data_IF_809173609902
#
_entry.id   IF_809173609902
#
_cell.length_a   1.000
_cell.length_b   1.000
_cell.length_c   1.000
_cell.angle_alpha   90.00
_cell.angle_beta   90.00
_cell.angle_gamma   90.00
#
_symmetry.space_group_name_H-M   'P 1'
#
loop_
_entity.id
_entity.type
_entity.pdbx_description
1 polymer ?
#
# COMPACT_ATOMS: atom_id res chain seq x y z
N UNK A 1 -8.41 14.87 -15.19
CA UNK A 1 -8.00 13.60 -15.90
C UNK A 1 -6.81 13.22 -14.62
N UNK A 2 -6.41 13.59 -13.82
CA UNK A 2 -4.77 13.24 -13.11
C UNK A 2 -5.38 12.13 -11.73
N UNK A 3 -6.69 12.56 -11.22
CA UNK A 3 -6.70 11.83 -10.26
C UNK A 3 -6.96 10.16 -10.33
N UNK A 4 -7.79 10.20 -11.32
CA UNK A 4 -8.03 8.54 -11.58
C UNK A 4 -6.41 8.21 -12.18
N UNK A 5 -5.14 8.65 -12.71
CA UNK A 5 -4.05 7.79 -12.83
C UNK A 5 -2.76 7.18 -11.92
N UNK A 6 -3.40 8.61 -10.87
CA UNK A 6 -2.90 8.50 -9.47
C UNK A 6 -3.36 7.56 -8.78
N UNK A 7 -4.53 7.35 -8.79
CA UNK A 7 -5.82 6.37 -8.00
C UNK A 7 -5.01 4.74 -8.74
N UNK A 8 -4.86 4.64 -10.01
CA UNK A 8 -4.60 3.29 -10.34
C UNK A 8 -2.78 3.58 -10.35
N UNK A 9 -1.88 3.89 -10.19
CA UNK A 9 -0.47 4.15 -9.80
C UNK A 9 -0.40 3.40 -8.12
N UNK A 10 -1.32 4.46 -6.90
CA UNK A 10 -1.47 4.22 -5.81
C UNK A 10 -1.93 2.77 -5.59
N UNK A 11 -2.62 2.19 -6.44
CA UNK A 11 -3.43 0.73 -6.01
C UNK A 11 -2.33 -0.33 -6.77
N UNK A 12 -1.35 0.22 -7.78
CA UNK A 12 -0.46 -0.67 -8.33
C UNK A 12 0.82 -1.08 -7.22
N UNK A 13 1.28 0.18 -6.54
CA UNK A 13 2.24 0.44 -5.66
C UNK A 13 1.91 -0.07 -4.31
N UNK A 14 0.31 -0.40 -3.65
CA UNK A 14 -0.04 -0.31 -2.79
C UNK A 14 0.00 0.48 -2.01
N UNK A 15 0.22 1.63 -2.19
CA UNK A 15 0.70 2.90 -1.10
C UNK A 15 -0.27 3.99 -1.14
N UNK A 16 -0.84 4.62 -0.13
CA UNK A 16 -1.71 5.65 0.60
C UNK A 16 -1.44 6.84 0.13
N UNK A 17 -0.54 7.34 -1.11
CA UNK A 17 -0.19 8.85 -1.63
C UNK A 17 1.43 8.15 -2.33
N UNK A 18 1.54 9.01 -3.52
CA UNK A 18 2.59 9.23 -3.95
C UNK A 18 3.33 10.08 -3.79
N UNK A 19 5.03 9.90 -3.44
CA UNK A 19 5.71 10.95 -2.93
C UNK A 19 6.27 11.98 -4.16
N UNK A 20 5.83 12.97 -4.21
CA UNK A 20 6.24 13.73 -5.26
C UNK A 20 5.94 13.74 -6.53
N UNK A 21 6.02 14.19 -7.94
CA UNK A 21 5.75 13.89 -9.35
C UNK A 21 7.10 12.70 -9.86
N UNK A 22 6.75 11.18 -9.81
CA UNK A 22 7.76 10.52 -9.82
C UNK A 22 8.25 10.22 -11.21
N UNK A 23 8.97 10.02 -11.66
CA UNK A 23 9.19 9.40 -13.27
C UNK A 23 8.82 8.05 -13.17
N UNK A 24 8.69 7.44 -14.57
CA UNK A 24 8.65 6.34 -14.79
C UNK A 24 9.86 5.16 -13.89
N UNK A 25 10.95 5.67 -14.08
CA UNK A 25 12.11 5.24 -13.39
C UNK A 25 11.65 5.54 -11.74
N UNK A 26 11.77 6.28 -11.57
CA UNK A 26 11.32 6.24 -9.97
C UNK A 26 9.88 5.38 -9.25
N UNK A 27 9.36 5.33 -10.56
CA UNK A 27 7.88 4.20 -9.97
C UNK A 27 8.53 2.81 -9.75
N UNK A 28 9.53 2.42 -10.78
CA UNK A 28 10.54 0.98 -10.79
C UNK A 28 10.94 1.08 -9.72
N UNK A 29 11.95 2.25 -8.82
CA UNK A 29 12.71 1.76 -7.96
C UNK A 29 11.95 1.82 -6.56
N UNK A 30 10.55 2.18 -6.67
CA UNK A 30 9.56 1.77 -5.50
C UNK A 30 9.17 0.64 -5.58
N UNK A 31 8.59 0.12 -6.93
CA UNK A 31 8.62 -1.13 -6.56
C UNK A 31 9.50 -2.51 -6.34
N UNK A 32 10.71 -2.17 -6.64
CA UNK A 32 11.90 -2.90 -6.63
C UNK A 32 12.26 -2.73 -5.30
N UNK A 33 12.05 -1.68 -4.61
CA UNK A 33 12.26 -1.57 -2.97
C UNK A 33 11.44 -2.26 -2.44
N UNK A 34 9.99 -1.59 -2.69
CA UNK A 34 8.86 -2.11 -2.05
C UNK A 34 8.74 -3.93 -2.10
N UNK A 35 9.38 -4.68 -2.82
CA UNK A 35 9.73 -6.10 -3.08
C UNK A 35 10.41 -6.90 -2.25
N UNK A 36 11.76 -5.76 -1.64
CA UNK A 36 12.76 -6.84 -1.18
C UNK A 36 12.06 -6.66 0.55
N UNK A 37 12.58 -7.92 0.93
CA UNK A 37 12.39 -8.11 2.41
C UNK A 37 12.41 -7.13 3.57
N UNK A 38 11.83 -6.85 4.58
CA UNK A 38 11.60 -6.06 5.86
C UNK A 38 13.36 -6.26 5.91
N UNK A 39 14.29 -7.79 6.30
CA UNK A 39 15.27 -7.51 7.00
C UNK A 39 16.38 -6.78 6.06
N UNK A 40 16.49 -7.11 4.70
CA UNK A 40 16.80 -6.51 4.04
C UNK A 40 17.17 -5.07 3.58
N UNK A 41 15.79 -4.39 3.48
CA UNK A 41 15.37 -2.97 3.57
C UNK A 41 16.18 -2.35 5.13
N UNK A 42 15.63 -3.03 6.19
CA UNK A 42 16.53 -2.45 7.07
C UNK A 42 18.20 -2.69 7.41
N UNK A 43 18.51 -3.20 6.54
CA UNK A 43 20.15 -3.58 6.76
C UNK A 43 20.75 -2.73 5.65
N UNK A 44 19.72 -2.01 4.33
CA UNK A 44 20.17 -1.15 3.79
C UNK A 44 20.44 0.20 4.11
N UNK A 45 18.95 0.60 5.55
CA UNK A 45 18.91 2.00 6.41
C UNK A 45 20.75 2.10 6.84
N UNK A 46 21.03 1.47 7.30
CA UNK A 46 22.39 1.35 7.91
C UNK A 46 23.96 2.00 7.36
N UNK A 47 23.16 1.89 6.06
CA UNK A 47 24.75 2.06 4.95
C UNK A 47 24.19 3.59 4.12
N UNK A 48 23.25 3.75 4.22
CA UNK A 48 21.96 4.98 3.65
C UNK A 48 22.68 6.62 4.44
N UNK A 49 22.66 7.59 3.96
CA UNK A 49 22.28 8.89 4.19
C UNK A 49 21.38 9.12 4.46
N UNK A 50 21.08 9.71 6.01
CA UNK A 50 19.81 9.98 6.83
C UNK A 50 18.51 10.73 5.51
N UNK A 51 19.17 11.29 4.56
CA UNK A 51 17.77 12.05 3.73
C UNK A 51 17.66 11.14 2.83
N UNK A 52 18.45 10.40 2.13
CA UNK A 52 17.64 8.92 1.47
C UNK A 52 17.14 8.05 2.14
N UNK A 53 17.51 7.19 3.71
CA UNK A 53 16.95 6.93 4.56
C UNK A 53 15.33 7.39 4.60
N UNK A 54 15.34 8.37 4.96
CA UNK A 54 14.10 9.22 5.49
C UNK A 54 12.93 9.14 4.23
N UNK A 55 13.67 9.19 3.26
CA UNK A 55 12.98 9.11 1.65
C UNK A 55 12.20 7.72 1.65
N UNK A 56 12.96 6.95 1.96
CA UNK A 56 12.52 5.13 1.92
C UNK A 56 11.82 4.87 3.34
N UNK A 57 11.81 5.66 3.72
CA UNK A 57 11.01 5.41 5.19
C UNK A 57 9.56 6.01 4.97
N UNK A 58 9.78 7.16 4.66
CA UNK A 58 8.13 7.74 3.48
C UNK A 58 7.52 6.89 2.70
N UNK A 59 8.17 6.01 1.97
CA UNK A 59 7.58 5.09 1.11
C UNK A 59 7.12 4.14 1.36
N UNK A 60 7.59 3.24 2.46
CA UNK A 60 7.21 2.21 3.34
C UNK A 60 6.10 2.59 4.04
N UNK A 61 6.12 3.88 4.83
CA UNK A 61 5.09 4.53 5.85
C UNK A 61 3.40 4.47 5.00
N UNK A 62 3.48 5.12 3.55
CA UNK A 62 2.56 4.98 2.59
C UNK A 62 2.53 3.95 2.45
N UNK A 63 2.80 3.02 1.95
CA UNK A 63 2.59 1.54 2.00
C UNK A 63 1.82 0.69 2.72
N UNK A 64 2.23 1.15 3.93
CA UNK A 64 1.52 0.30 5.62
C UNK A 64 0.37 1.17 5.63
N UNK A 65 0.16 2.02 5.77
CA UNK A 65 -1.33 3.16 5.35
C UNK A 65 -1.85 2.63 4.54
N UNK A 66 -1.87 1.96 3.29
CA UNK A 66 -2.53 1.41 2.37
C UNK A 66 -3.93 1.09 2.55
N UNK A 67 -5.08 1.41 2.64
CA UNK A 67 -5.77 0.61 2.73
C UNK A 67 -6.46 -0.14 1.12
N UNK A 68 -7.25 -1.05 1.08
CA UNK A 68 -7.65 -1.86 0.33
C UNK A 68 -8.89 -0.92 -0.58
N UNK A 69 -9.06 -0.97 -1.64
CA UNK A 69 -10.51 -0.04 -2.32
C UNK A 69 -11.49 -0.89 -1.62
N UNK A 70 -11.65 -1.67 -1.33
CA UNK A 70 -12.54 -2.92 -0.82
C UNK A 70 -13.24 -1.88 0.65
N UNK A 71 -12.06 -1.60 1.36
CA UNK A 71 -12.41 -1.47 2.65
C UNK A 71 -12.15 -0.15 2.57
N UNK A 72 -12.11 0.95 1.47
CA UNK A 72 -12.12 2.85 1.38
C UNK A 72 -14.02 2.80 1.22
N UNK A 73 -14.17 1.76 0.18
CA UNK A 73 -15.84 1.89 0.39
C UNK A 73 -16.78 2.20 1.60
N UNK A 74 -17.48 2.89 1.91
CA UNK A 74 -18.53 3.25 3.20
C UNK A 74 -19.46 2.01 2.77
N UNK A 75 -20.16 2.00 4.30
CA UNK A 75 -21.00 0.67 4.62
C UNK A 75 -20.35 -0.82 3.97
N UNK A 76 -21.25 -1.66 4.47
CA UNK A 76 -20.73 -3.26 4.22
C UNK A 76 -21.15 -3.59 2.78
N UNK A 77 -20.11 -3.94 1.71
CA UNK A 77 -20.84 -4.38 0.59
C UNK A 77 -20.42 -5.94 0.23
N UNK A 78 -20.90 -6.24 -0.78
CA UNK A 78 -21.06 -7.87 -0.77
C UNK A 78 -19.54 -8.35 -1.19
N UNK A 79 -18.35 -7.41 -1.57
CA UNK A 79 -17.32 -7.57 -1.41
C UNK A 79 -16.56 -7.77 -0.18
N UNK A 80 -17.04 -6.92 0.66
CA UNK A 80 -16.37 -6.72 2.28
C UNK A 80 -16.86 -8.22 3.10
N UNK A 81 -17.89 -8.81 2.75
CA UNK A 81 -18.52 -9.81 3.15
C UNK A 81 -17.94 -11.13 2.42
N UNK A 82 -17.95 -11.13 1.24
CA UNK A 82 -16.74 -12.14 0.64
C UNK A 82 -15.59 -12.53 1.07
N UNK A 83 -14.63 -10.93 1.68
CA UNK A 83 -13.28 -10.81 2.07
C UNK A 83 -13.32 -11.06 3.39
N UNK A 84 -14.50 -10.33 4.64
CA UNK A 84 -14.19 -10.97 5.67
C UNK A 84 -15.39 -11.35 6.25
N UNK A 85 -15.54 -12.91 5.67
CA UNK A 85 -17.07 -13.89 6.26
C UNK A 85 -17.03 -13.70 7.69
N UNK A 86 -16.21 -13.71 8.35
CA UNK A 86 -15.74 -13.83 9.86
C UNK A 86 -15.95 -11.98 10.54
N UNK A 87 -16.65 -11.50 9.79
CA UNK A 87 -16.61 -10.60 10.33
C UNK A 87 -17.93 -9.73 9.92
N UNK A 88 -18.58 -9.81 8.92
CA UNK A 88 -19.39 -9.23 7.99
C UNK A 88 -20.51 -10.28 7.60
N UNK A 89 -20.21 -11.40 7.44
CA UNK A 89 -20.89 -12.84 6.94
C UNK A 89 -22.09 -13.16 8.43
N UNK A 90 -23.31 -13.40 7.94
CA UNK A 90 -24.01 -13.79 9.20
C UNK A 90 -23.77 -15.22 9.63
N UNK A 91 -23.33 -15.17 10.91
CA UNK A 91 -23.21 -16.54 12.19
C UNK A 91 -23.89 -17.68 11.34
N UNK A 92 -23.47 -18.53 10.88
CA UNK A 92 -24.29 -19.82 10.88
C UNK A 92 -24.98 -20.19 11.78
N UNK A 93 -25.72 -19.88 11.74
CA UNK A 93 -26.19 -20.31 13.07
C UNK A 93 -26.25 -21.72 12.81
N UNK A 94 -26.22 -22.47 14.40
CA UNK A 94 -25.65 -23.94 14.18
C UNK A 94 -27.29 -24.53 14.20
N UNK A 95 -27.49 -24.86 13.37
CA UNK A 95 -28.81 -25.76 13.21
C UNK A 95 -28.63 -27.44 13.19
#
# INVERSE_FOLDING_TARGET
>A
MVDDEYDTLRDWLRMRWILGDPSGDDIVCYDDWLALPPEERSARYCHMFEDDAEFWIQVETARALYRDPVDRKPGITEAKVTRYPDRYGRPKDTA
#
